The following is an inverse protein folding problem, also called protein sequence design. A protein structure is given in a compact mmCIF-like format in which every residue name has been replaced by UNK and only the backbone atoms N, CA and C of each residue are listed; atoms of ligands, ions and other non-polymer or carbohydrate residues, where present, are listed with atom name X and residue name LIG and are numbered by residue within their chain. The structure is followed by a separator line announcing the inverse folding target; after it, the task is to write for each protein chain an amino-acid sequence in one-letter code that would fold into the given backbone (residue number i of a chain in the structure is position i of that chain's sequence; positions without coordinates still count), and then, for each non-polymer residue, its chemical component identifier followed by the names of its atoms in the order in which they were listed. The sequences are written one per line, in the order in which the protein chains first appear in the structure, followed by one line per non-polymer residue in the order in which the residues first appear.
data_IF_930412356897
#
_entry.id   IF_930412356897
#
_cell.length_a   1.000
_cell.length_b   1.000
_cell.length_c   1.000
_cell.angle_alpha   90.00
_cell.angle_beta   90.00
_cell.angle_gamma   90.00
#
_symmetry.space_group_name_H-M   'P 1'
#
loop_
_entity.id
_entity.type
_entity.pdbx_description
1 polymer ?
#
# COMPACT_ATOMS: atom_id res chain seq x y z
N UNK A 1 0.80 -12.02 8.29
CA UNK A 1 0.31 -13.13 7.96
C UNK A 1 0.83 -14.24 8.66
N UNK A 2 0.05 -15.00 9.32
CA UNK A 2 0.09 -16.58 9.88
C UNK A 2 -0.32 -17.68 8.88
N UNK A 3 0.84 -18.55 8.44
CA UNK A 3 0.70 -19.46 7.45
C UNK A 3 0.89 -20.92 7.89
N UNK A 4 1.24 -20.66 9.66
CA UNK A 4 0.87 -22.03 10.54
C UNK A 4 2.03 -23.39 9.77
N UNK A 5 1.96 -24.46 9.22
CA UNK A 5 3.13 -25.31 9.17
C UNK A 5 3.09 -25.68 7.46
N UNK A 6 2.73 -24.25 7.06
CA UNK A 6 2.45 -24.92 5.73
C UNK A 6 3.33 -23.78 5.07
N UNK A 7 4.85 -24.37 4.00
CA UNK A 7 5.54 -23.57 3.34
C UNK A 7 4.25 -22.38 1.86
N UNK A 8 4.01 -21.35 2.58
CA UNK A 8 2.90 -20.39 1.74
C UNK A 8 3.81 -20.59 0.33
N UNK A 9 2.87 -20.43 -0.82
CA UNK A 9 3.42 -19.27 -1.81
C UNK A 9 2.27 -17.95 -1.99
N UNK A 10 2.95 -16.99 -2.60
CA UNK A 10 1.92 -16.20 -3.04
C UNK A 10 2.50 -15.14 -3.78
N UNK A 11 1.41 -14.67 -4.76
CA UNK A 11 1.69 -13.42 -5.06
C UNK A 11 0.91 -12.34 -4.33
N UNK A 12 1.68 -11.26 -3.97
CA UNK A 12 1.48 -10.03 -2.69
C UNK A 12 1.23 -9.04 -3.86
N UNK A 13 0.17 -8.33 -4.08
CA UNK A 13 0.09 -6.82 -4.62
C UNK A 13 -0.89 -5.83 -3.75
N UNK A 14 -0.18 -4.78 -3.54
CA UNK A 14 -0.89 -3.52 -2.75
C UNK A 14 -1.74 -2.31 -4.04
N UNK A 15 -2.46 -2.17 -4.11
CA UNK A 15 -3.57 -1.55 -5.38
C UNK A 15 -4.38 -0.37 -4.45
N UNK A 16 -4.20 0.89 -5.19
CA UNK A 16 -4.81 2.23 -4.88
C UNK A 16 -6.41 1.90 -5.04
N UNK A 17 -7.38 2.04 -3.92
CA UNK A 17 -8.93 1.87 -4.44
C UNK A 17 -9.59 2.24 -5.24
N UNK A 18 -8.64 3.84 -5.16
CA UNK A 18 -9.56 4.68 -6.39
C UNK A 18 -8.96 5.17 -7.64
N UNK A 19 -7.88 4.96 -7.91
CA UNK A 19 -6.87 4.68 -9.06
C UNK A 19 -6.13 3.14 -9.50
N UNK A 20 -7.21 2.09 -10.06
CA UNK A 20 -6.13 0.88 -10.31
C UNK A 20 -5.19 0.94 -11.13
N UNK A 21 -5.05 2.40 -12.43
CA UNK A 21 -3.88 2.53 -12.79
C UNK A 21 -2.40 2.66 -12.18
N UNK A 22 -2.89 3.49 -10.71
CA UNK A 22 -2.07 3.80 -10.48
C UNK A 22 -0.52 3.16 -10.04
N UNK A 23 0.67 3.62 -10.61
CA UNK A 23 1.75 2.60 -10.18
C UNK A 23 2.83 3.00 -10.00
N UNK A 24 2.53 4.15 -9.26
CA UNK A 24 3.11 4.61 -7.82
C UNK A 24 3.16 4.55 -6.66
N UNK A 25 3.94 5.69 -5.68
CA UNK A 25 3.15 5.31 -4.20
C UNK A 25 2.50 6.23 -3.39
N UNK A 26 2.25 7.16 -3.94
CA UNK A 26 1.15 8.02 -3.44
C UNK A 26 -0.58 7.83 -4.00
N UNK A 27 -1.28 7.46 -2.81
CA UNK A 27 -2.39 7.01 -2.55
C UNK A 27 -3.43 8.45 -3.43
N UNK A 28 -4.54 7.95 -3.84
CA UNK A 28 -6.04 8.77 -4.71
C UNK A 28 -6.31 8.85 -3.31
N UNK A 29 -6.50 10.45 -2.79
CA UNK A 29 -7.21 11.06 -2.01
C UNK A 29 -8.92 10.28 -2.37
N UNK A 30 -9.33 9.67 -1.03
CA UNK A 30 -10.90 9.67 -1.31
C UNK A 30 -11.85 10.47 -1.47
N UNK A 31 -13.08 10.52 -2.19
CA UNK A 31 -13.47 11.69 -2.39
C UNK A 31 -14.38 12.68 -1.88
N UNK A 32 -14.14 12.17 -0.45
CA UNK A 32 -14.64 12.74 0.84
C UNK A 32 -14.02 13.44 1.27
N UNK A 33 -12.36 13.61 0.99
CA UNK A 33 -11.23 14.52 1.48
C UNK A 33 -11.21 15.83 1.37
N UNK A 34 -10.83 16.18 2.16
CA UNK A 34 -11.37 18.09 1.86
C UNK A 34 -9.86 18.83 1.82
N UNK A 35 -8.82 17.90 2.25
CA UNK A 35 -7.57 18.44 2.29
C UNK A 35 -6.84 18.68 0.67
N UNK A 36 -6.46 19.94 0.67
CA UNK A 36 -5.62 20.21 -0.37
C UNK A 36 -4.01 20.25 -0.33
N UNK A 37 -3.43 19.71 -1.76
CA UNK A 37 -1.72 19.87 -1.37
C UNK A 37 -1.38 18.77 -0.74
N UNK A 38 -1.84 17.60 -0.57
CA UNK A 38 -1.38 16.45 0.37
C UNK A 38 -2.00 15.31 -0.01
N UNK A 39 -1.26 14.47 0.13
CA UNK A 39 -1.79 12.72 0.01
C UNK A 39 -0.79 12.34 0.46
N UNK A 40 -1.25 10.75 0.97
CA UNK A 40 -0.96 9.84 1.81
C UNK A 40 -0.23 8.84 1.07
N UNK A 41 1.42 8.63 1.01
CA UNK A 41 2.08 7.92 0.60
C UNK A 41 2.64 6.80 1.45
N UNK A 42 2.76 5.22 0.87
CA UNK A 42 2.76 4.33 0.87
C UNK A 42 4.26 3.88 1.58
N UNK A 43 5.04 3.00 2.53
CA UNK A 43 6.27 2.73 2.20
C UNK A 43 6.29 1.07 2.41
N UNK A 44 7.15 0.64 2.27
CA UNK A 44 7.48 -0.96 2.63
C UNK A 44 9.08 -0.89 3.27
N UNK A 45 9.64 -1.24 4.70
CA UNK A 45 10.48 -1.50 4.69
C UNK A 45 11.59 0.05 4.84
N UNK A 46 10.56 1.11 4.58
CA UNK A 46 11.23 2.62 4.79
C UNK A 46 11.21 2.73 3.04
N UNK A 47 11.33 2.04 2.10
CA UNK A 47 11.13 2.39 0.45
C UNK A 47 10.04 2.69 -0.06
N UNK A 48 9.71 3.21 -1.03
CA UNK A 48 8.07 3.94 -1.63
C UNK A 48 8.10 2.72 -2.09
N UNK A 49 6.52 1.66 -1.89
CA UNK A 49 5.72 0.78 -2.53
C UNK A 49 5.70 1.27 -3.84
N UNK A 50 5.28 -0.08 -4.98
CA UNK A 50 5.29 0.27 -6.11
C UNK A 50 3.72 0.08 -6.16
N UNK A 51 2.32 0.37 -6.27
CA UNK A 51 1.45 0.27 -6.75
C UNK A 51 0.98 -0.78 -7.81
N UNK A 52 -0.52 -1.71 -7.78
CA UNK A 52 -0.42 -2.34 -8.78
C UNK A 52 0.81 -3.71 -9.44
N UNK A 53 2.16 -2.98 -8.48
CA UNK A 53 2.68 -4.36 -9.07
C UNK A 53 3.34 -5.53 -8.06
N UNK A 54 2.63 -6.65 -8.45
CA UNK A 54 2.94 -8.01 -7.82
C UNK A 54 4.35 -7.94 -7.27
N UNK A 55 4.74 -8.81 -5.78
CA UNK A 55 5.63 -9.40 -5.57
C UNK A 55 6.13 -11.23 -4.88
N UNK A 56 6.77 -11.90 -5.49
CA UNK A 56 6.81 -12.76 -4.88
C UNK A 56 6.79 -13.17 -3.53
N UNK A 57 6.11 -13.97 -2.58
CA UNK A 57 6.05 -14.58 -0.77
C UNK A 57 6.36 -15.70 -1.17
N UNK A 58 7.50 -16.15 -1.21
CA UNK A 58 8.36 -17.67 -0.86
C UNK A 58 9.43 -17.53 0.49
N UNK A 59 8.53 -17.78 1.77
CA UNK A 59 9.57 -17.33 2.77
C UNK A 59 10.67 -19.20 2.97
N UNK A 60 10.13 -20.30 2.29
CA UNK A 60 10.72 -21.20 2.46
C UNK A 60 10.74 -22.02 3.73
N UNK A 61 9.01 -21.44 4.61
CA UNK A 61 8.92 -22.05 5.47
C UNK A 61 7.61 -20.90 6.28
N UNK A 62 6.84 -22.30 7.03
CA UNK A 62 5.73 -21.54 7.82
C UNK A 62 5.92 -20.93 8.64
N UNK A 63 4.62 -20.25 9.42
CA UNK A 63 4.86 -19.45 10.70
C UNK A 63 4.21 -18.23 10.61
N UNK A 64 4.81 -17.47 10.93
CA UNK A 64 4.07 -15.78 11.02
C UNK A 64 5.03 -14.79 10.45
N UNK A 65 4.92 -14.03 9.68
CA UNK A 65 5.72 -13.67 8.55
C UNK A 65 5.08 -12.31 8.62
N UNK A 66 5.88 -11.06 9.24
CA UNK A 66 5.26 -9.54 9.32
C UNK A 66 5.54 -8.88 8.19
N UNK A 67 4.99 -8.26 7.88
CA UNK A 67 5.04 -6.69 6.61
C UNK A 67 4.97 -5.61 6.97
N UNK A 68 6.17 -5.04 7.20
CA UNK A 68 6.23 -3.94 7.97
C UNK A 68 5.79 -2.27 6.53
N UNK A 69 4.55 -2.30 6.88
CA UNK A 69 4.13 -1.00 5.99
C UNK A 69 4.48 0.37 6.67
N UNK A 70 4.20 1.38 6.52
CA UNK A 70 4.23 2.52 7.10
C UNK A 70 3.65 3.80 6.06
N UNK A 71 3.19 4.68 6.46
CA UNK A 71 2.26 5.49 5.98
C UNK A 71 2.82 7.15 5.96
N UNK A 72 3.01 7.98 5.11
CA UNK A 72 3.72 9.48 5.27
C UNK A 72 2.61 10.56 4.74
N UNK A 73 2.28 11.47 4.68
CA UNK A 73 2.04 12.71 4.22
C UNK A 73 3.30 13.16 3.24
N UNK A 74 2.65 13.79 1.84
CA UNK A 74 3.73 14.16 0.96
C UNK A 74 2.88 15.53 0.78
N UNK A 75 3.95 16.74 0.69
CA UNK A 75 3.46 17.59 -0.35
C UNK A 75 3.42 17.99 -1.97
N UNK A 76 1.92 18.06 -2.35
CA UNK A 76 1.90 17.90 -3.87
C UNK A 76 2.33 19.14 -4.62
N UNK A 77 1.85 19.34 -5.81
CA UNK A 77 2.32 20.54 -6.60
C UNK A 77 0.95 21.52 -5.87
N UNK A 78 0.05 21.62 -5.39
CA UNK A 78 -1.12 22.13 -5.15
C UNK A 78 -0.85 22.79 -4.16
N UNK A 79 -1.89 24.12 -3.89
CA UNK A 79 -1.55 24.69 -2.68
C UNK A 79 -2.26 23.95 -0.99
N UNK A 80 -1.88 24.77 -0.45
CA UNK A 80 -1.92 23.25 1.24
C UNK A 80 -3.29 24.74 1.75
N UNK A 81 -4.36 23.31 1.65
CA UNK A 81 -5.51 23.63 2.45
C UNK A 81 -5.80 22.77 3.55
N UNK A 82 -6.21 23.08 4.77
CA UNK A 82 -5.98 22.44 5.65
C UNK A 82 -7.68 21.55 5.68
N UNK A 83 -8.00 20.35 5.86
CA UNK A 83 -9.13 19.19 5.80
C UNK A 83 -8.74 18.18 6.24
N UNK A 84 -9.43 17.00 5.92
CA UNK A 84 -9.09 15.76 6.05
C UNK A 84 -8.56 14.83 4.49
N UNK A 85 -7.84 14.15 5.05
CA UNK A 85 -7.12 13.35 4.00
C UNK A 85 -7.14 11.92 4.58
N UNK A 86 -7.59 11.02 3.33
CA UNK A 86 -7.71 9.72 3.64
C UNK A 86 -7.33 9.11 2.31
N UNK A 87 -6.59 8.03 2.24
CA UNK A 87 -6.07 7.60 1.38
C UNK A 87 -6.06 5.63 1.37
N UNK A 88 -6.72 4.97 0.64
CA UNK A 88 -7.32 3.87 0.98
C UNK A 88 -5.99 2.65 -0.55
N UNK A 89 -6.37 1.68 0.47
CA UNK A 89 -5.33 0.59 -0.40
C UNK A 89 -5.77 -0.97 -0.20
N UNK A 90 -5.74 -1.94 -1.25
CA UNK A 90 -6.33 -3.21 -1.02
C UNK A 90 -5.27 -3.89 -1.13
N UNK A 91 -4.84 -4.34 0.40
CA UNK A 91 -3.97 -5.98 -0.09
C UNK A 91 -4.23 -7.53 -0.24
N UNK A 92 -4.33 -7.46 -1.71
CA UNK A 92 -4.44 -8.81 -2.02
C UNK A 92 -3.05 -9.86 -2.53
N UNK A 93 -3.65 -10.96 -1.66
CA UNK A 93 -2.85 -12.17 -1.29
C UNK A 93 -3.38 -13.21 -2.42
N UNK A 94 -2.60 -13.54 -3.51
CA UNK A 94 -3.14 -14.97 -3.90
C UNK A 94 -2.48 -16.08 -3.72
N UNK A 95 -2.88 -17.20 -3.44
CA UNK A 95 -2.21 -18.29 -3.36
C UNK A 95 -2.44 -18.87 -3.86
N UNK A 96 -0.77 -20.07 -4.11
CA UNK A 96 -0.52 -21.28 -5.16
C UNK A 96 0.34 -22.33 -4.81
#
# INVERSE_FOLDING_TARGET
MDCGIAIPRADIVLTDTHDPGNSGSVLTPTADSTAEGVAVQLLSGGSEVQLGRPWFFNPGGGGVHTFDYTARYIRLADDLKPGLIKGEAVLNVDYW
#
